data_IF_595346996002
#
_entry.id   IF_595346996002
#
_cell.length_a   1.000
_cell.length_b   1.000
_cell.length_c   1.000
_cell.angle_alpha   90.00
_cell.angle_beta   90.00
_cell.angle_gamma   90.00
#
_symmetry.space_group_name_H-M   'P 1'
#
loop_
_entity.id
_entity.type
_entity.pdbx_description
1 polymer ?
#
# COMPACT_ATOMS: atom_id res chain seq x y z
N UNK A 1 33.15 -31.25 -3.98
CA UNK A 1 32.31 -31.33 -2.90
C UNK A 1 31.79 -29.62 -3.06
N UNK A 2 32.03 -28.99 -3.45
CA UNK A 2 31.87 -27.54 -3.68
C UNK A 2 30.27 -27.74 -4.34
N UNK A 3 30.30 -28.36 -5.83
CA UNK A 3 29.08 -28.49 -6.13
C UNK A 3 27.71 -28.87 -5.81
N UNK A 4 27.73 -30.09 -4.33
CA UNK A 4 27.19 -30.86 -3.39
C UNK A 4 27.02 -29.14 -2.73
N UNK A 5 27.85 -28.97 -1.97
CA UNK A 5 27.39 -27.95 -0.66
C UNK A 5 26.56 -26.62 -1.29
N UNK A 6 27.20 -26.15 -3.33
CA UNK A 6 26.01 -25.38 -3.73
C UNK A 6 24.37 -25.63 -4.11
N UNK A 7 24.80 -26.72 -4.09
CA UNK A 7 23.19 -27.87 -4.39
C UNK A 7 22.51 -27.77 -2.76
N UNK A 8 23.35 -28.03 -1.53
CA UNK A 8 22.25 -28.13 -1.14
C UNK A 8 21.96 -26.82 -0.04
N UNK A 9 22.76 -26.13 0.25
CA UNK A 9 22.51 -24.43 0.07
C UNK A 9 20.91 -23.92 -0.45
N UNK A 10 21.30 -24.06 -2.00
CA UNK A 10 20.14 -23.66 -3.02
C UNK A 10 18.83 -24.68 -2.67
N UNK A 11 18.98 -25.62 -2.30
CA UNK A 11 17.97 -26.59 -1.99
C UNK A 11 17.13 -26.02 -0.66
N UNK A 12 17.79 -25.81 0.16
CA UNK A 12 17.37 -24.71 1.65
C UNK A 12 16.97 -23.61 1.34
N UNK A 13 17.30 -23.02 0.82
CA UNK A 13 16.92 -21.64 -0.06
C UNK A 13 15.43 -21.98 -0.35
N UNK A 14 15.08 -22.79 -1.36
CA UNK A 14 14.53 -22.42 -1.96
C UNK A 14 13.53 -23.18 -1.29
N UNK A 15 13.62 -24.25 -0.21
CA UNK A 15 12.01 -24.62 0.79
C UNK A 15 12.05 -23.64 1.94
N UNK A 16 12.93 -22.88 1.94
CA UNK A 16 12.35 -21.52 3.07
C UNK A 16 11.56 -20.93 2.77
N UNK A 17 12.25 -20.21 1.11
CA UNK A 17 10.81 -19.44 0.27
C UNK A 17 10.06 -20.08 0.02
N UNK A 18 9.68 -21.48 -0.01
CA UNK A 18 8.60 -22.24 -0.25
C UNK A 18 7.56 -22.08 1.32
N UNK A 19 8.06 -22.31 2.52
CA UNK A 19 7.28 -22.36 3.67
C UNK A 19 7.28 -20.81 4.23
N UNK A 20 7.68 -19.54 3.33
CA UNK A 20 7.25 -18.28 3.63
C UNK A 20 6.08 -18.36 2.78
N UNK A 21 6.10 -18.50 1.52
CA UNK A 21 4.88 -18.29 0.62
C UNK A 21 3.54 -18.96 0.86
N UNK A 22 3.86 -20.09 1.62
CA UNK A 22 2.65 -20.78 2.09
C UNK A 22 2.05 -20.46 2.99
N UNK A 23 3.08 -20.02 4.43
CA UNK A 23 2.45 -19.15 5.58
C UNK A 23 1.96 -17.74 5.11
N UNK A 24 2.42 -16.78 4.11
CA UNK A 24 1.86 -16.08 3.79
C UNK A 24 0.42 -16.36 2.97
N UNK A 25 0.53 -17.30 2.27
CA UNK A 25 -1.32 -17.93 1.64
C UNK A 25 -2.17 -18.09 2.25
N UNK A 26 -1.77 -18.83 3.09
CA UNK A 26 -2.38 -19.52 4.69
C UNK A 26 -3.05 -17.63 5.30
N UNK A 27 -2.45 -17.00 5.62
CA UNK A 27 -2.57 -15.77 5.88
C UNK A 27 -3.95 -14.87 5.69
N UNK A 28 -3.52 -14.76 4.37
CA UNK A 28 -3.74 -13.83 3.42
C UNK A 28 -5.28 -14.40 3.22
N UNK A 29 -5.03 -16.10 2.82
CA UNK A 29 -6.87 -16.31 3.05
C UNK A 29 -7.68 -16.06 3.99
N UNK A 30 -7.18 -16.35 5.39
CA UNK A 30 -7.66 -16.15 6.43
C UNK A 30 -8.11 -14.56 6.88
N UNK A 31 -7.46 -13.65 6.36
CA UNK A 31 -7.40 -12.25 6.51
C UNK A 31 -7.92 -11.11 5.58
N UNK A 32 -8.24 -12.04 4.46
CA UNK A 32 -8.46 -11.44 2.91
C UNK A 32 -7.24 -10.15 3.20
N UNK A 33 -6.18 -9.80 3.15
CA UNK A 33 -5.51 -8.58 2.81
C UNK A 33 -3.83 -8.74 2.33
N UNK A 34 -3.75 -7.83 1.84
CA UNK A 34 -2.07 -8.31 1.10
C UNK A 34 -0.91 -7.58 2.13
N UNK A 35 -1.05 -6.93 3.17
CA UNK A 35 -0.51 -6.73 4.44
C UNK A 35 0.92 -7.74 4.62
N UNK A 36 1.78 -7.31 5.11
CA UNK A 36 2.86 -8.11 5.39
C UNK A 36 2.18 -8.74 6.93
N UNK A 37 3.22 -9.81 7.24
CA UNK A 37 3.06 -10.20 8.39
C UNK A 37 3.66 -9.46 9.14
N UNK A 38 4.55 -8.47 9.36
CA UNK A 38 5.43 -7.90 10.28
C UNK A 38 4.31 -6.57 10.25
N UNK A 39 3.36 -6.31 9.41
CA UNK A 39 2.31 -4.88 9.46
C UNK A 39 1.34 -5.67 10.65
N UNK A 40 1.21 -6.84 10.29
CA UNK A 40 -0.28 -7.50 11.23
C UNK A 40 0.11 -7.39 12.93
N UNK A 41 1.36 -8.15 12.82
CA UNK A 41 2.36 -7.95 14.34
C UNK A 41 2.24 -6.80 14.98
N UNK A 42 3.03 -6.23 14.18
CA UNK A 42 2.59 -4.15 14.18
C UNK A 42 1.38 -3.44 14.42
N UNK A 43 0.31 -4.05 13.84
CA UNK A 43 -0.67 -3.30 14.23
C UNK A 43 -1.78 -4.40 15.67
N UNK A 44 -1.35 -5.49 16.13
CA UNK A 44 -1.52 -6.37 17.08
C UNK A 44 -0.79 -5.93 18.41
N UNK A 45 0.22 -5.02 18.17
CA UNK A 45 0.85 -4.38 19.16
C UNK A 45 -0.06 -3.06 19.90
N UNK A 46 -0.09 -2.28 18.78
CA UNK A 46 -1.12 -1.00 18.70
C UNK A 46 -1.99 -1.50 19.37
N UNK A 47 -2.98 -2.14 18.71
CA UNK A 47 -4.18 -2.69 19.49
C UNK A 47 -4.35 -3.25 20.94
N UNK A 48 -3.40 -3.92 21.25
CA UNK A 48 -2.94 -4.50 22.68
C UNK A 48 -2.92 -2.90 23.62
N UNK A 49 -1.79 -2.09 23.22
CA UNK A 49 -1.76 -0.88 24.01
C UNK A 49 -2.84 -0.06 23.97
N UNK A 50 -3.87 0.52 22.61
CA UNK A 50 -4.64 1.07 22.93
C UNK A 50 -5.99 0.90 23.18
N UNK A 51 -6.60 -0.48 22.89
CA UNK A 51 -7.52 -1.25 23.59
C UNK A 51 -8.53 -1.37 22.10
N UNK A 52 -8.10 -0.53 21.07
CA UNK A 52 -8.83 -0.88 19.73
C UNK A 52 -8.59 -1.59 18.85
N UNK A 53 -9.81 -2.28 18.10
CA UNK A 53 -9.59 -3.43 17.50
C UNK A 53 -9.01 -3.53 16.46
N UNK A 54 -8.76 -4.52 15.32
CA UNK A 54 -8.26 -4.55 14.23
C UNK A 54 -8.68 -4.06 12.88
N UNK A 55 -10.02 -3.49 13.29
CA UNK A 55 -10.91 -2.94 11.72
C UNK A 55 -11.07 -1.31 12.64
N UNK A 56 -10.36 -0.71 13.50
CA UNK A 56 -10.38 0.76 13.85
C UNK A 56 -8.79 0.54 13.41
N UNK A 57 -7.93 0.30 13.38
CA UNK A 57 -6.78 0.30 12.97
C UNK A 57 -6.39 -0.25 11.41
N UNK A 58 -6.53 0.09 10.83
CA UNK A 58 -6.65 -0.46 9.21
C UNK A 58 -5.57 0.55 8.32
N UNK A 59 -4.50 -0.80 7.89
CA UNK A 59 -3.58 0.23 6.79
C UNK A 59 -4.42 0.78 5.72
N UNK A 60 -3.64 1.90 5.30
CA UNK A 60 -4.31 2.66 4.01
C UNK A 60 -4.14 1.65 3.40
N UNK A 61 -3.34 0.87 2.88
CA UNK A 61 -2.56 -0.50 1.81
C UNK A 61 -3.80 -1.38 2.17
N UNK A 62 -4.82 -1.85 3.06
CA UNK A 62 -5.91 -2.75 3.20
C UNK A 62 -7.61 -1.72 2.28
N UNK A 63 -7.16 -0.75 2.29
CA UNK A 63 -8.71 0.27 1.73
C UNK A 63 -8.42 0.72 0.48
N UNK A 64 -7.96 0.30 -0.48
CA UNK A 64 -7.70 0.56 -1.78
C UNK A 64 -7.32 -0.31 -2.81
N UNK A 65 -7.01 -0.58 -4.03
CA UNK A 65 -6.92 -1.24 -5.15
C UNK A 65 -6.99 -0.89 -6.52
N UNK A 66 -6.18 -1.45 -7.58
CA UNK A 66 -6.38 -1.19 -8.72
C UNK A 66 -7.89 -1.59 -9.10
N UNK A 67 -8.67 -0.79 -10.27
CA UNK A 67 -10.18 -1.32 -10.90
C UNK A 67 -9.22 -2.80 -11.27
N UNK A 68 -10.39 -3.48 -11.51
CA UNK A 68 -9.90 -5.49 -12.30
C UNK A 68 -9.60 -5.30 -13.65
N UNK A 69 -9.72 -3.88 -14.42
CA UNK A 69 -9.28 -3.87 -15.47
C UNK A 69 -7.72 -2.99 -15.83
N UNK A 70 -7.38 -2.56 -15.06
CA UNK A 70 -6.18 -1.87 -14.83
C UNK A 70 -5.00 -2.43 -13.93
N UNK A 71 -5.45 -3.94 -14.10
CA UNK A 71 -4.10 -4.52 -13.09
C UNK A 71 -2.79 -4.44 -13.65
N UNK A 72 -2.60 -4.01 -14.80
CA UNK A 72 -1.30 -4.04 -15.13
C UNK A 72 -0.55 -2.67 -14.13
N UNK A 73 -1.67 -2.07 -13.77
CA UNK A 73 -0.66 -0.55 -12.99
C UNK A 73 -0.63 -1.14 -11.64
N UNK A 74 -0.74 -2.07 -11.46
CA UNK A 74 -0.70 -2.50 -9.76
C UNK A 74 0.69 -2.07 -9.15
N UNK A 75 1.70 -2.09 -10.27
CA UNK A 75 3.28 -2.13 -9.74
C UNK A 75 3.36 -0.75 -9.64
N UNK A 76 2.66 0.21 -10.51
CA UNK A 76 3.12 1.36 -10.18
C UNK A 76 2.02 2.29 -8.80
N UNK A 77 0.91 2.00 -8.94
CA UNK A 77 -0.18 2.02 -7.52
C UNK A 77 1.27 1.52 -6.31
N UNK A 78 1.91 0.74 -6.25
CA UNK A 78 2.69 0.15 -5.56
C UNK A 78 3.61 1.05 -5.10
N UNK A 79 4.46 1.27 -6.20
CA UNK A 79 5.58 2.43 -6.27
C UNK A 79 5.01 4.21 -5.77
N UNK A 80 3.90 4.54 -6.09
CA UNK A 80 3.38 5.59 -5.93
C UNK A 80 3.23 6.21 -4.73
N UNK A 81 1.66 5.17 -4.16
CA UNK A 81 1.21 5.17 -2.85
C UNK A 81 2.81 4.55 -1.72
N UNK A 82 3.41 4.33 -2.07
CA UNK A 82 4.25 3.90 -0.97
C UNK A 82 4.37 4.48 0.45
N UNK A 83 4.58 5.91 -0.02
CA UNK A 83 5.10 6.73 1.16
C UNK A 83 4.14 6.70 2.04
N UNK A 84 2.63 6.16 2.01
CA UNK A 84 1.02 6.14 2.72
C UNK A 84 1.03 5.20 2.98
N UNK A 85 0.73 3.70 1.64
CA UNK A 85 0.53 2.62 2.30
C UNK A 85 0.85 1.64 3.57
N UNK A 86 1.67 2.13 4.19
CA UNK A 86 2.01 1.55 5.59
C UNK A 86 1.49 2.23 6.65
N UNK A 87 0.76 3.19 6.93
CA UNK A 87 0.26 4.47 7.29
C UNK A 87 -0.93 3.52 8.18
N UNK A 88 -0.78 3.67 9.19
CA UNK A 88 -2.46 3.46 10.08
C UNK A 88 -3.18 4.06 10.37
N UNK A 89 -4.61 4.23 9.62
CA UNK A 89 -5.56 5.18 9.93
C UNK A 89 -6.30 5.05 11.44
N UNK A 90 -6.42 6.32 11.95
CA UNK A 90 -7.27 6.12 13.40
C UNK A 90 -8.36 7.35 13.17
N UNK A 91 -9.61 6.95 13.39
CA UNK A 91 -10.37 7.81 14.15
C UNK A 91 -10.23 8.89 14.80
N UNK A 92 -10.53 10.32 14.59
CA UNK A 92 -9.97 11.54 15.30
C UNK A 92 -10.48 11.68 16.96
N UNK A 93 -11.76 10.61 16.97
CA UNK A 93 -12.62 10.62 18.17
C UNK A 93 -11.74 9.78 19.57
N UNK A 94 -10.58 9.23 18.61
CA UNK A 94 -9.18 8.48 19.34
C UNK A 94 -7.81 8.89 19.94
N UNK A 95 -7.67 10.22 19.22
CA UNK A 95 -6.54 10.90 19.42
C UNK A 95 -6.28 11.45 20.66
N UNK A 96 -7.02 11.78 21.54
CA UNK A 96 -6.66 12.39 23.15
C UNK A 96 -6.28 10.68 23.93
N UNK A 97 -5.31 11.12 24.35
CA UNK A 97 -4.41 9.19 24.99
C UNK A 97 -3.79 8.39 24.28
N UNK A 98 -4.02 8.65 22.74
CA UNK A 98 -3.22 7.82 22.07
C UNK A 98 -1.70 7.95 22.53
N UNK A 99 -1.36 8.86 22.44
CA UNK A 99 0.38 8.88 22.20
C UNK A 99 0.61 8.25 23.48
N UNK A 100 -0.14 8.47 24.97
CA UNK A 100 0.37 8.09 26.24
C UNK A 100 0.46 6.18 26.43
N UNK A 101 -0.53 5.78 25.35
CA UNK A 101 -0.73 4.62 25.45
C UNK A 101 -0.12 3.97 24.29
N UNK A 102 0.39 4.68 23.29
CA UNK A 102 1.50 3.96 22.17
C UNK A 102 2.63 3.86 23.37
N UNK A 103 3.05 5.00 24.10
CA UNK A 103 4.49 4.87 24.85
C UNK A 103 4.73 4.22 25.87
N UNK A 104 3.13 3.19 25.88
CA UNK A 104 3.67 1.73 27.08
C UNK A 104 3.81 0.55 26.27
N UNK A 105 4.60 0.87 25.28
CA UNK A 105 5.54 -0.27 23.88
C UNK A 105 6.87 0.18 24.15
N UNK A 106 7.76 -1.06 24.41
CA UNK A 106 8.96 -1.00 23.86
C UNK A 106 9.20 -0.38 22.41
N UNK A 107 9.69 0.66 22.35
CA UNK A 107 10.43 0.92 21.24
C UNK A 107 11.16 0.73 19.98
N UNK A 108 12.04 -0.10 20.81
CA UNK A 108 12.92 -1.61 20.01
C UNK A 108 12.55 -2.90 19.82
N UNK A 109 10.94 -2.93 20.12
CA UNK A 109 10.51 -4.37 19.81
C UNK A 109 9.36 -3.96 18.84
N UNK A 110 8.84 -2.95 17.94
CA UNK A 110 8.04 -1.97 16.94
C UNK A 110 9.08 -1.69 15.94
N UNK A 111 8.72 -2.15 15.10
CA UNK A 111 9.08 -1.19 13.75
C UNK A 111 8.32 0.01 13.53
N UNK A 112 9.39 1.25 13.15
CA UNK A 112 8.79 2.51 13.07
C UNK A 112 7.36 2.37 12.24
N UNK A 113 6.33 3.10 12.58
CA UNK A 113 4.83 2.84 11.92
C UNK A 113 5.09 4.38 12.48
N UNK A 114 4.14 4.92 11.19
CA UNK A 114 2.89 6.25 11.14
C UNK A 114 2.25 5.59 11.53
N UNK A 115 0.96 6.33 12.28
CA UNK A 115 -0.89 6.85 12.07
C UNK A 115 -1.00 8.11 11.59
N UNK A 116 -2.57 8.09 11.08
CA UNK A 116 -2.90 9.70 10.93
C UNK A 116 -4.61 9.63 11.56
N UNK A 117 -4.34 10.25 12.07
CA UNK A 117 -5.80 10.77 13.21
C UNK A 117 -6.70 11.30 12.12
N UNK A 118 -8.06 10.48 11.54
CA UNK A 118 -8.75 11.31 10.34
C UNK A 118 -9.96 11.54 10.98
N UNK A 119 -10.76 12.84 10.83
CA UNK A 119 -12.23 13.02 10.53
C UNK A 119 -12.90 12.59 10.23
N UNK A 120 -13.69 11.57 10.56
CA UNK A 120 -14.50 10.54 9.58
C UNK A 120 -15.83 11.12 9.67
N UNK A 121 -16.35 11.86 10.22
CA UNK A 121 -17.63 12.94 9.97
C UNK A 121 -17.12 13.90 9.14
N UNK A 122 -15.95 14.21 8.56
CA UNK A 122 -15.90 15.34 7.96
C UNK A 122 -16.06 14.84 6.57
N UNK A 123 -16.38 15.18 5.52
CA UNK A 123 -16.34 15.39 4.14
C UNK A 123 -15.37 15.75 3.60
N UNK A 124 -14.46 14.78 3.07
CA UNK A 124 -13.01 15.69 1.83
C UNK A 124 -13.74 16.04 0.61
N UNK A 125 -13.59 16.67 0.22
CA UNK A 125 -13.73 17.65 -0.60
C UNK A 125 -12.94 16.43 -2.23
N UNK A 126 -13.34 16.21 -3.07
CA UNK A 126 -12.67 15.47 -4.40
C UNK A 126 -12.23 16.92 -4.90
N UNK A 127 -11.82 17.53 -4.48
CA UNK A 127 -10.98 18.53 -5.03
C UNK A 127 -9.15 18.39 -5.54
N UNK A 128 -9.40 16.66 -6.60
CA UNK A 128 -8.31 16.55 -7.05
C UNK A 128 -7.47 17.45 -7.25
N UNK A 129 -6.21 18.06 -7.24
CA UNK A 129 -5.00 18.84 -7.30
C UNK A 129 -5.16 19.06 -9.26
N UNK A 130 -5.55 18.20 -9.79
CA UNK A 130 -5.70 17.89 -11.45
C UNK A 130 -7.42 18.16 -12.05
N UNK A 131 -8.13 18.38 -10.86
CA UNK A 131 -9.56 19.20 -11.20
C UNK A 131 -9.43 20.18 -12.32
N UNK A 132 -7.84 21.31 -11.66
CA UNK A 132 -7.69 22.59 -12.81
C UNK A 132 -7.18 22.55 -13.34
N UNK A 133 -6.29 21.18 -13.87
CA UNK A 133 -5.34 20.66 -15.07
C UNK A 133 -5.77 20.13 -15.88
N UNK A 134 -6.61 19.42 -16.02
CA UNK A 134 -7.42 18.59 -16.77
C UNK A 134 -8.99 19.57 -17.27
N UNK A 135 -9.18 19.86 -18.21
CA UNK A 135 -10.36 20.35 -19.12
C UNK A 135 -11.09 18.45 -19.11
N UNK A 136 -11.88 18.02 -18.45
CA UNK A 136 -12.77 16.73 -18.41
C UNK A 136 -12.82 15.20 -19.36
N UNK A 137 -11.59 14.97 -19.61
CA UNK A 137 -11.32 13.60 -20.28
C UNK A 137 -10.77 13.31 -20.06
N UNK A 138 -9.53 13.78 -19.33
CA UNK A 138 -8.22 12.88 -18.30
C UNK A 138 -8.18 12.05 -17.02
N UNK A 139 -9.55 11.71 -16.80
CA UNK A 139 -9.34 11.67 -15.69
C UNK A 139 -8.30 10.23 -15.68
N UNK A 140 -8.86 9.18 -16.44
CA UNK A 140 -8.26 8.06 -16.73
C UNK A 140 -6.76 7.96 -17.00
N UNK A 141 -6.10 9.17 -17.49
CA UNK A 141 -4.61 8.95 -17.24
C UNK A 141 -4.24 9.08 -15.92
N UNK A 142 -4.40 9.74 -14.87
CA UNK A 142 -4.19 9.68 -13.42
C UNK A 142 -3.96 8.37 -13.24
N UNK A 143 -3.35 7.69 -12.06
CA UNK A 143 -3.44 6.86 -11.64
C UNK A 143 -4.24 6.64 -10.52
N UNK A 144 -4.92 7.74 -9.81
CA UNK A 144 -6.20 8.20 -9.04
C UNK A 144 -7.61 6.96 -9.54
N UNK A 145 -7.33 7.53 -10.87
CA UNK A 145 -8.64 7.51 -11.86
C UNK A 145 -8.68 5.71 -12.01
N UNK A 146 -7.89 5.44 -11.75
CA UNK A 146 -7.23 3.17 -11.85
C UNK A 146 -7.72 3.04 -10.71
N UNK A 147 -7.53 3.36 -9.49
CA UNK A 147 -8.40 2.96 -7.97
C UNK A 147 -9.90 2.81 -7.77
N UNK A 148 -9.70 1.41 -6.90
CA UNK A 148 -10.79 1.57 -6.13
C UNK A 148 -10.91 1.57 -4.77
N UNK A 149 -11.69 1.81 -3.93
CA UNK A 149 -11.55 1.72 -2.73
C UNK A 149 -12.52 1.01 -1.92
N UNK A 150 -12.59 0.89 -0.44
CA UNK A 150 -13.49 0.41 0.27
C UNK A 150 -14.04 0.83 0.85
N UNK A 151 -15.42 1.18 0.11
CA UNK A 151 -16.47 2.37 0.60
C UNK A 151 -17.20 1.92 1.50
N UNK A 152 -17.49 0.93 2.10
CA UNK A 152 -17.40 0.92 3.22
C UNK A 152 -16.76 1.18 4.46
N UNK A 153 -15.60 1.86 4.51
CA UNK A 153 -14.67 1.98 5.30
C UNK A 153 -14.75 3.51 5.60
N UNK A 154 -14.84 3.90 6.97
CA UNK A 154 -14.75 5.31 7.27
C UNK A 154 -14.07 6.37 6.78
N UNK A 155 -12.94 5.66 6.35
CA UNK A 155 -11.79 6.39 5.73
C UNK A 155 -12.13 6.83 4.43
N UNK A 156 -12.77 5.72 3.63
CA UNK A 156 -12.88 6.25 1.93
C UNK A 156 -12.75 7.53 1.20
N UNK A 157 -13.57 8.52 2.04
CA UNK A 157 -13.49 9.60 1.52
C UNK A 157 -12.35 10.67 1.68
N UNK A 158 -11.67 10.44 3.12
CA UNK A 158 -10.35 10.85 3.16
C UNK A 158 -9.65 10.52 2.08
N UNK A 159 -9.54 8.57 1.86
CA UNK A 159 -8.22 7.89 1.29
C UNK A 159 -8.63 8.80 -0.45
N UNK A 160 -9.42 9.24 -0.55
CA UNK A 160 -9.84 9.08 -2.21
C UNK A 160 -9.02 10.83 -2.52
N UNK A 161 -9.49 11.79 -0.93
CA UNK A 161 -8.74 12.94 -1.39
C UNK A 161 -6.75 12.81 -0.98
N UNK A 162 -6.51 11.98 -0.38
CA UNK A 162 -4.97 12.05 -0.06
C UNK A 162 -4.71 11.46 -1.93
N UNK A 163 -5.62 10.42 -2.33
CA UNK A 163 -4.89 9.42 -3.51
C UNK A 163 -4.55 10.75 -4.81
N UNK A 164 -5.67 11.38 -4.66
CA UNK A 164 -5.93 12.65 -5.90
C UNK A 164 -4.69 13.68 -5.74
N UNK A 165 -3.91 13.67 -4.35
CA UNK A 165 -3.02 14.56 -3.84
C UNK A 165 -1.66 14.60 -5.12
N UNK A 166 -1.31 15.81 -5.30
CA UNK A 166 -0.03 16.15 -6.25
C UNK A 166 0.97 15.35 -5.61
N UNK A 167 0.95 15.33 -4.41
CA UNK A 167 2.44 14.64 -3.27
C UNK A 167 2.67 13.20 -4.03
N UNK A 168 1.28 12.27 -4.10
CA UNK A 168 1.30 10.76 -4.25
C UNK A 168 0.54 10.37 -5.83
N UNK A 169 -0.18 11.12 -5.99
CA UNK A 169 -1.00 10.58 -7.62
C UNK A 169 0.39 11.07 -8.68
N UNK A 170 0.03 10.37 -9.89
CA UNK A 170 0.80 10.36 -10.51
C UNK A 170 0.36 10.02 -12.65
N UNK A 171 0.64 11.06 -13.01
CA UNK A 171 0.44 10.87 -14.57
C UNK A 171 0.76 9.69 -15.01
N UNK A 172 0.05 8.58 -15.96
CA UNK A 172 0.22 7.66 -16.34
C UNK A 172 0.78 7.44 -17.59
N UNK A 173 2.22 7.12 -18.07
CA UNK A 173 2.55 7.08 -19.46
C UNK A 173 2.97 5.70 -19.85
N UNK A 174 3.00 6.23 -21.27
CA UNK A 174 4.23 5.18 -21.71
C UNK A 174 5.62 5.03 -22.18
N UNK A 175 5.75 6.25 -22.05
CA UNK A 175 7.29 6.73 -21.72
C UNK A 175 7.25 8.05 -21.07
N UNK A 176 8.79 7.94 -20.02
CA UNK A 176 8.86 9.23 -19.21
C UNK A 176 9.85 10.37 -19.89
N UNK A 177 8.59 11.63 -20.00
CA UNK A 177 9.20 12.46 -20.20
C UNK A 177 10.07 13.59 -18.94
N UNK A 178 11.40 13.44 -19.65
CA UNK A 178 12.54 14.18 -19.03
C UNK A 178 12.25 15.39 -19.00
N UNK A 179 11.43 16.18 -19.98
CA UNK A 179 11.50 17.48 -20.14
C UNK A 179 10.56 18.26 -19.43
N UNK A 180 9.34 17.42 -18.82
CA UNK A 180 8.34 17.65 -18.21
C UNK A 180 8.72 17.91 -16.54
N UNK A 181 8.74 18.96 -16.27
CA UNK A 181 8.98 19.18 -14.54
C UNK A 181 7.47 19.90 -13.75
N UNK A 182 6.57 19.39 -14.65
CA UNK A 182 5.27 20.11 -13.85
C UNK A 182 4.63 18.43 -13.16
N UNK A 183 4.48 17.22 -13.49
CA UNK A 183 3.46 16.25 -13.27
C UNK A 183 4.62 15.36 -13.01
N UNK A 184 4.24 14.76 -12.19
CA UNK A 184 4.52 13.46 -11.68
C UNK A 184 3.92 12.40 -12.79
N UNK A 185 4.97 11.68 -12.98
CA UNK A 185 4.99 10.57 -13.70
C UNK A 185 4.81 9.13 -13.59
N UNK A 186 3.87 8.29 -14.21
CA UNK A 186 4.59 6.83 -13.48
C UNK A 186 4.07 6.05 -14.86
N UNK A 187 5.65 5.07 -15.44
CA UNK A 187 5.24 3.49 -16.01
C UNK A 187 4.02 2.24 -15.61
N UNK A 188 3.71 1.99 -15.55
CA UNK A 188 3.56 0.73 -15.66
C UNK A 188 3.92 -0.25 -14.62
N UNK A 189 5.48 -0.29 -15.13
CA UNK A 189 7.11 -1.14 -14.92
C UNK A 189 7.00 -0.55 -13.12
N UNK A 190 6.25 0.31 -13.06
CA UNK A 190 6.92 1.30 -11.42
C UNK A 190 7.86 2.28 -11.58
N UNK A 191 8.46 2.57 -13.32
CA UNK A 191 9.68 3.64 -12.98
C UNK A 191 8.70 5.35 -12.70
N UNK A 192 9.46 5.97 -11.85
CA UNK A 192 8.80 7.41 -11.39
C UNK A 192 9.27 8.38 -11.46
N UNK A 193 9.04 9.20 -12.33
CA UNK A 193 9.74 10.57 -12.39
C UNK A 193 8.48 11.66 -11.33
N UNK A 194 9.24 12.84 -10.11
CA UNK A 194 8.60 13.94 -10.01
C UNK A 194 10.10 15.07 -10.29
N UNK A 195 9.58 15.97 -10.67
CA UNK A 195 10.33 17.40 -11.15
C UNK A 195 11.83 16.62 -11.60
N UNK A 196 12.67 17.16 -10.85
CA UNK A 196 13.98 16.55 -11.55
C UNK A 196 14.40 15.27 -11.43
N UNK A 197 13.91 14.77 -10.14
CA UNK A 197 14.26 13.18 -9.82
C UNK A 197 13.43 12.00 -10.36
N UNK A 198 13.82 11.06 -10.14
CA UNK A 198 13.84 9.93 -10.99
C UNK A 198 13.82 8.35 -10.02
N UNK A 199 12.92 7.63 -10.31
CA UNK A 199 13.35 6.37 -9.31
C UNK A 199 12.69 5.23 -10.26
N UNK A 200 13.43 3.74 -10.27
CA UNK A 200 13.65 2.89 -11.19
C UNK A 200 13.67 1.43 -10.23
N UNK A 201 13.22 0.60 -9.78
CA UNK A 201 13.52 -0.31 -9.56
C UNK A 201 12.54 -1.11 -8.55
N UNK A 202 11.93 -2.33 -8.35
CA UNK A 202 11.12 -2.76 -7.92
C UNK A 202 11.45 -4.00 -6.73
N UNK A 203 13.07 -4.85 -7.29
CA UNK A 203 13.11 -5.69 -6.37
C UNK A 203 12.84 -6.09 -4.97
N UNK A 204 12.94 -5.01 -4.16
CA UNK A 204 13.12 -5.62 -2.68
C UNK A 204 11.89 -4.75 -2.19
N UNK A 205 10.42 -3.89 -3.14
CA UNK A 205 9.51 -3.30 -2.86
C UNK A 205 7.96 -4.18 -2.67
N UNK A 206 7.73 -4.30 -1.51
CA UNK A 206 6.82 -5.29 -0.82
C UNK A 206 5.38 -4.39 -1.45
N UNK A 207 4.69 -5.55 -2.08
CA UNK A 207 3.29 -5.01 -2.75
C UNK A 207 2.27 -5.64 -2.11
N UNK A 208 2.00 -4.29 -0.68
CA UNK A 208 1.05 -4.24 -0.09
C UNK A 208 -0.46 -4.10 -0.30
N UNK A 209 -0.28 -3.32 -1.06
CA UNK A 209 -1.42 -2.57 -1.79
C UNK A 209 -2.49 -3.55 -2.36
N UNK A 210 -3.78 -3.49 -2.00
CA UNK A 210 -4.71 -4.29 -2.53
C UNK A 210 -5.47 -4.98 -1.71
N UNK A 211 -7.29 -5.40 -2.18
CA UNK A 211 -7.52 -6.90 -1.38
C UNK A 211 -7.30 -7.84 -1.69
N UNK A 212 -7.19 -9.00 -1.38
CA UNK A 212 -7.45 -10.32 -1.67
C UNK A 212 -8.78 -10.68 -2.01
N UNK A 213 -8.60 -11.18 -3.44
CA UNK A 213 -8.84 -11.58 -4.49
C UNK A 213 -9.14 -13.18 -4.85
N UNK A 214 -9.72 -13.79 -5.10
CA UNK A 214 -9.37 -15.55 -5.53
C UNK A 214 -8.53 -15.16 -6.38
N UNK A 215 -8.38 -14.63 -7.61
CA UNK A 215 -7.44 -14.22 -8.52
C UNK A 215 -5.61 -14.06 -7.89
N UNK A 216 -5.68 -13.62 -7.14
CA UNK A 216 -4.77 -13.22 -6.08
C UNK A 216 -3.90 -14.28 -5.54
N UNK A 217 -5.34 -14.98 -4.93
CA UNK A 217 -4.74 -16.86 -4.18
C UNK A 217 -4.69 -17.37 -4.90
N UNK A 218 -5.18 -17.35 -6.15
CA UNK A 218 -4.96 -18.29 -7.30
C UNK A 218 -2.89 -18.22 -7.78
N UNK A 219 -3.28 -16.90 -7.89
CA UNK A 219 -1.07 -15.92 -8.17
C UNK A 219 -0.33 -17.19 -7.19
N UNK A 220 -0.74 -16.84 -5.66
CA UNK A 220 0.01 -17.26 -4.54
C UNK A 220 0.23 -18.76 -4.73
N UNK A 221 -0.65 -19.34 -4.93
CA UNK A 221 -0.82 -21.11 -5.18
C UNK A 221 -0.07 -21.26 -6.47
N UNK A 222 0.32 -20.63 -7.30
CA UNK A 222 0.96 -21.08 -8.50
C UNK A 222 2.28 -20.87 -8.37
N UNK A 223 2.84 -20.02 -7.42
CA UNK A 223 4.14 -19.02 -6.76
C UNK A 223 4.97 -20.82 -5.53
N UNK A 224 4.01 -21.48 -4.77
CA UNK A 224 4.00 -22.42 -4.06
C UNK A 224 4.54 -24.00 -5.03
#
# INVERSE_FOLDING_TARGET
EEALTAAINARAGARGDLERLQRDFDRQRSQRTRISQQMDETRAMLCRATGLAPAELPYVAELMDVNEHEEDWRLAMNVAYAPIAQTILVDKRHEQGFAAKVSTIDPRTMPRRTWQFVDTARHYDDTGAHANILTGEQDGDWLSGKLRYRDDSPFADWLRSQTQDERFDALCVTAIDDTDRTNRQVQADGQIKSGARGQHGTKDRAQVIGFVNESYLAQLRTRI
#
